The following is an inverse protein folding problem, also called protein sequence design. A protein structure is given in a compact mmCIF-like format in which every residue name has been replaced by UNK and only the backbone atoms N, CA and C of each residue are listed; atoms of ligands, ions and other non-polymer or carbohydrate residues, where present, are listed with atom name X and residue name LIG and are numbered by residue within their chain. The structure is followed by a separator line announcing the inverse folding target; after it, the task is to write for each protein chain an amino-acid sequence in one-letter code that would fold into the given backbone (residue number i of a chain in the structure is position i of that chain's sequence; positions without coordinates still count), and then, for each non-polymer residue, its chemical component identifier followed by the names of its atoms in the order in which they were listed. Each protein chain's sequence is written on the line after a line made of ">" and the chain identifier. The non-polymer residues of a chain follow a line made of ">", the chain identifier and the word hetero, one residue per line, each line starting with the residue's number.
data_IF_668784692546
#
_entry.id   IF_668784692546
#
_cell.length_a   1.000
_cell.length_b   1.000
_cell.length_c   1.000
_cell.angle_alpha   90.00
_cell.angle_beta   90.00
_cell.angle_gamma   90.00
#
_symmetry.space_group_name_H-M   'P 1'
#
loop_
_entity.id
_entity.type
_entity.pdbx_description
1 polymer ?
#
# COMPACT_ATOMS: atom_id res chain seq x y z
N UNK A 1 -2.30 4.95 -0.87
CA UNK A 1 -3.15 4.84 -1.84
C UNK A 1 -3.37 5.77 -2.48
N UNK A 2 -3.41 5.03 -4.21
CA UNK A 2 -3.67 6.19 -5.06
C UNK A 2 -5.27 6.41 -5.25
N UNK A 3 -4.59 8.02 -5.56
CA UNK A 3 -6.31 8.96 -5.59
C UNK A 3 -6.38 9.84 -7.40
N UNK A 4 -5.37 9.65 -8.14
CA UNK A 4 -5.70 9.94 -9.43
C UNK A 4 -7.07 9.29 -10.15
N UNK A 5 -7.63 10.94 -10.65
CA UNK A 5 -9.15 10.80 -10.99
C UNK A 5 -9.60 9.63 -12.36
N UNK A 6 -8.96 8.52 -13.07
CA UNK A 6 -8.81 7.84 -13.90
C UNK A 6 -10.03 6.93 -13.01
N UNK A 7 -9.93 5.93 -11.93
CA UNK A 7 -11.37 5.70 -11.73
C UNK A 7 -11.84 5.18 -10.29
N UNK A 8 -12.56 6.94 -10.30
CA UNK A 8 -13.39 7.16 -8.92
C UNK A 8 -14.18 6.16 -8.23
N UNK A 9 -14.71 5.09 -9.33
CA UNK A 9 -15.43 4.00 -8.14
C UNK A 9 -14.35 2.81 -7.85
N UNK A 10 -13.52 2.32 -8.46
CA UNK A 10 -12.35 1.68 -7.63
C UNK A 10 -11.90 2.38 -6.18
N UNK A 11 -11.67 3.40 -6.22
CA UNK A 11 -11.49 4.21 -4.64
C UNK A 11 -12.31 3.98 -3.99
N UNK A 12 -14.00 3.84 -3.50
CA UNK A 12 -14.29 3.76 -2.57
C UNK A 12 -14.95 2.29 -2.43
N UNK A 13 -14.38 1.83 -3.37
CA UNK A 13 -14.12 -0.20 -2.94
C UNK A 13 -13.06 -0.28 -2.61
N UNK A 14 -12.20 0.04 -2.92
CA UNK A 14 -10.61 0.30 -2.10
C UNK A 14 -10.62 0.61 -0.69
N UNK A 15 -11.77 1.76 -0.34
CA UNK A 15 -11.74 2.34 0.54
C UNK A 15 -12.44 1.64 1.63
N UNK A 16 -13.44 0.91 1.38
CA UNK A 16 -14.39 -0.07 1.79
C UNK A 16 -13.51 -0.98 2.31
N UNK A 17 -12.86 -1.59 1.49
CA UNK A 17 -11.82 -2.98 1.67
C UNK A 17 -10.83 -2.68 2.92
N UNK A 18 -10.56 -1.44 2.69
CA UNK A 18 -9.52 -0.60 4.12
C UNK A 18 -10.11 -0.56 5.54
N UNK A 19 -11.58 0.28 5.09
CA UNK A 19 -12.41 0.06 6.77
C UNK A 19 -12.52 -1.28 7.02
N UNK A 20 -12.91 -2.09 5.98
CA UNK A 20 -13.53 -3.66 6.44
C UNK A 20 -12.20 -4.55 7.04
N UNK A 21 -11.01 -4.22 6.72
CA UNK A 21 -9.44 -4.50 7.53
C UNK A 21 -9.51 -3.97 8.80
N UNK A 22 -9.73 -2.77 8.81
CA UNK A 22 -9.53 -1.95 10.04
C UNK A 22 -10.40 -3.08 11.03
N UNK A 23 -11.55 -2.57 10.99
CA UNK A 23 -12.56 -3.39 11.82
C UNK A 23 -12.89 -5.00 11.77
N UNK A 24 -12.49 -5.57 11.00
CA UNK A 24 -12.57 -6.90 11.08
C UNK A 24 -10.84 -7.28 12.28
N UNK A 25 -10.19 -6.70 11.70
CA UNK A 25 -8.34 -6.78 12.94
C UNK A 25 -8.70 -6.60 14.12
N UNK A 26 -9.40 -5.69 14.36
CA UNK A 26 -9.70 -4.87 16.14
C UNK A 26 -11.00 -5.69 16.54
N UNK A 27 -11.60 -6.34 15.76
CA UNK A 27 -12.40 -7.26 16.16
C UNK A 27 -12.50 -8.71 16.84
N UNK A 28 -11.17 -9.03 15.33
CA UNK A 28 -11.02 -10.99 15.62
C UNK A 28 -9.68 -10.62 16.51
N UNK A 29 -9.23 -10.33 16.82
CA UNK A 29 -7.81 -9.66 17.40
C UNK A 29 -7.96 -9.07 19.02
N UNK A 30 -9.20 -9.48 20.04
CA UNK A 30 -9.58 -8.76 21.09
C UNK A 30 -8.16 -8.40 21.69
N UNK A 31 -7.61 -6.96 22.02
CA UNK A 31 -6.47 -6.42 22.91
C UNK A 31 -5.21 -6.37 22.57
N UNK A 32 -5.29 -6.71 20.55
CA UNK A 32 -4.35 -6.33 20.14
C UNK A 32 -3.59 -5.00 20.18
N UNK A 33 -2.55 -4.21 19.98
CA UNK A 33 -2.01 -3.13 20.14
C UNK A 33 -1.37 -2.93 18.36
N UNK A 34 -2.65 -1.88 17.79
CA UNK A 34 -2.50 -2.03 16.66
C UNK A 34 -2.21 -0.07 16.36
N UNK A 35 -1.23 0.01 15.16
CA UNK A 35 -1.18 1.34 15.09
C UNK A 35 -1.14 1.29 13.60
N UNK A 36 -2.16 2.07 12.85
CA UNK A 36 -2.48 2.39 11.87
C UNK A 36 -2.13 3.78 11.30
N UNK A 37 -1.11 4.18 10.01
CA UNK A 37 -0.78 5.25 9.41
C UNK A 37 -1.78 5.22 7.71
N UNK A 38 -1.79 6.06 7.45
CA UNK A 38 -2.01 6.43 5.77
C UNK A 38 -1.18 7.31 5.24
N UNK A 39 -1.26 6.77 4.17
CA UNK A 39 -0.29 7.77 3.01
C UNK A 39 -1.06 7.51 1.63
N UNK A 40 -1.26 9.03 0.86
CA UNK A 40 -2.37 9.06 -0.03
C UNK A 40 -0.99 9.76 -0.55
N UNK A 41 -1.35 9.55 -2.23
CA UNK A 41 0.12 9.78 -3.36
C UNK A 41 -0.84 9.86 -4.51
N UNK A 42 -0.50 11.17 -5.20
CA UNK A 42 -1.01 11.25 -6.79
C UNK A 42 0.20 11.34 -7.67
N UNK A 43 -0.01 11.98 -8.70
CA UNK A 43 1.04 12.07 -10.17
C UNK A 43 2.00 13.19 -9.77
N UNK A 44 3.32 13.34 -9.59
CA UNK A 44 3.39 14.36 -9.18
C UNK A 44 3.77 15.92 -9.95
N UNK A 45 2.90 15.47 -11.21
CA UNK A 45 2.46 16.76 -11.86
C UNK A 45 1.36 17.52 -11.16
N UNK A 46 0.47 17.07 -10.80
CA UNK A 46 -0.38 17.39 -9.66
C UNK A 46 -0.20 18.75 -8.69
N UNK A 47 0.68 19.42 -8.61
CA UNK A 47 1.29 20.23 -7.46
C UNK A 47 0.11 21.09 -6.86
N UNK A 48 -0.35 21.91 -7.68
CA UNK A 48 -1.27 22.35 -7.27
C UNK A 48 -2.64 22.03 -6.28
N UNK A 49 -2.65 20.79 -6.43
CA UNK A 49 -4.25 20.11 -6.00
C UNK A 49 -3.86 19.66 -4.61
N UNK A 50 -2.47 19.63 -4.03
CA UNK A 50 -2.15 18.92 -2.54
C UNK A 50 -2.03 17.53 -3.11
N UNK A 51 -0.77 16.88 -3.32
CA UNK A 51 -0.79 15.43 -3.51
C UNK A 51 -0.76 14.57 -2.79
N UNK A 52 0.01 15.24 -1.44
CA UNK A 52 0.17 13.99 -0.53
C UNK A 52 -0.11 14.31 0.45
N UNK A 53 -0.88 13.56 1.36
CA UNK A 53 -0.75 12.87 2.29
C UNK A 53 0.09 12.02 3.64
N UNK A 54 0.16 12.33 4.46
CA UNK A 54 1.09 11.45 5.28
C UNK A 54 0.78 11.53 6.99
N UNK A 55 -0.13 10.50 6.76
CA UNK A 55 -0.94 10.76 8.13
C UNK A 55 0.17 9.65 8.96
N UNK A 56 0.84 9.91 10.32
CA UNK A 56 1.53 9.23 11.25
C UNK A 56 0.50 7.87 11.67
N UNK A 57 1.42 7.15 12.36
CA UNK A 57 0.82 6.07 13.34
C UNK A 57 -0.25 6.75 14.06
N UNK A 58 -1.02 5.93 14.43
CA UNK A 58 -2.34 6.69 15.67
C UNK A 58 -2.71 5.32 15.66
N UNK A 59 -3.37 5.42 17.14
CA UNK A 59 -4.30 4.33 17.43
C UNK A 59 -6.05 4.89 17.61
N UNK A 60 -5.65 6.28 16.99
CA UNK A 60 -6.93 7.27 17.13
C UNK A 60 -8.20 6.62 15.40
N UNK A 61 -8.49 5.53 15.68
CA UNK A 61 -9.12 4.50 14.52
C UNK A 61 -9.99 5.64 13.50
N UNK A 62 -11.07 6.08 14.76
CA UNK A 62 -12.07 6.61 13.94
C UNK A 62 -11.44 7.82 13.54
N UNK A 63 -10.90 8.86 13.76
CA UNK A 63 -9.86 9.64 13.20
C UNK A 63 -9.45 9.52 11.91
N UNK A 64 -8.67 8.25 11.98
CA UNK A 64 -7.88 7.66 10.50
C UNK A 64 -9.15 7.40 9.38
N UNK A 65 -9.81 6.51 10.26
CA UNK A 65 -11.10 6.30 8.71
C UNK A 65 -11.51 7.43 8.41
N UNK A 66 -12.14 8.82 8.97
CA UNK A 66 -12.27 9.81 8.87
C UNK A 66 -11.72 10.28 7.99
N UNK A 67 -10.30 10.39 7.91
CA UNK A 67 -10.31 10.92 6.80
C UNK A 67 -9.52 9.68 5.79
N UNK A 68 -9.67 9.06 5.82
CA UNK A 68 -9.50 7.77 4.94
C UNK A 68 -11.20 7.59 4.10
N UNK A 69 -12.42 7.79 4.80
CA UNK A 69 -13.70 8.15 4.40
C UNK A 69 -13.74 9.38 3.45
N UNK A 70 -13.30 10.68 3.50
CA UNK A 70 -12.73 11.78 2.99
C UNK A 70 -12.00 12.10 2.11
N UNK A 71 -11.35 11.03 1.40
CA UNK A 71 -10.60 10.56 0.06
C UNK A 71 -11.80 10.55 -0.82
N UNK A 72 -11.07 11.50 -1.58
CA UNK A 72 -11.53 11.74 -3.26
C UNK A 72 -10.40 11.58 -4.16
N UNK A 73 -11.10 10.98 -5.61
CA UNK A 73 -10.30 11.10 -6.75
C UNK A 73 -10.17 12.26 -7.15
N UNK A 74 -8.78 12.95 -7.98
CA UNK A 74 -8.61 13.90 -8.70
C UNK A 74 -7.55 13.98 -8.97
N UNK A 75 -7.38 14.60 -10.31
CA UNK A 75 -5.94 14.76 -11.02
C UNK A 75 -5.88 13.67 -11.79
N UNK A 76 -4.22 13.73 -11.87
CA UNK A 76 -3.52 12.88 -13.26
C UNK A 76 -3.32 13.74 -14.51
N UNK A 77 -2.15 13.78 -14.43
CA UNK A 77 -1.45 14.33 -15.77
C UNK A 77 -0.87 13.33 -16.56
N UNK A 78 -0.51 11.98 -16.98
CA UNK A 78 -0.14 11.46 -17.35
C UNK A 78 -0.08 9.84 -16.87
N UNK A 79 -0.30 8.96 -17.15
CA UNK A 79 -0.37 7.32 -16.66
C UNK A 79 -0.01 6.95 -15.29
N UNK A 80 1.95 7.02 -15.08
CA UNK A 80 2.17 6.31 -14.06
C UNK A 80 2.08 7.67 -12.90
N UNK A 81 2.21 7.22 -11.88
CA UNK A 81 2.14 7.62 -10.56
C UNK A 81 3.41 7.34 -9.34
N UNK A 82 3.24 8.64 -8.58
CA UNK A 82 4.49 8.23 -7.60
C UNK A 82 4.34 7.77 -6.27
N UNK A 83 4.06 6.28 -7.09
CA UNK A 83 4.73 4.85 -6.20
C UNK A 83 6.02 5.33 -5.36
N UNK A 84 6.82 5.47 -5.89
CA UNK A 84 8.25 5.31 -5.26
C UNK A 84 8.08 6.48 -3.98
N UNK A 85 7.70 7.75 -3.61
CA UNK A 85 7.38 8.67 -2.96
C UNK A 85 6.80 7.58 -1.44
N UNK A 86 5.29 7.48 -2.31
CA UNK A 86 5.01 6.66 -1.19
C UNK A 86 5.43 5.49 -0.57
N UNK A 87 5.96 4.86 -1.35
CA UNK A 87 6.75 4.08 -0.55
C UNK A 87 8.23 4.06 0.29
N UNK A 88 8.83 5.12 -0.15
CA UNK A 88 9.70 6.14 0.46
C UNK A 88 9.62 6.56 2.21
N UNK A 89 8.44 6.95 1.94
CA UNK A 89 7.58 8.03 3.12
C UNK A 89 7.00 6.59 4.62
N UNK A 90 6.52 5.35 3.33
CA UNK A 90 6.26 4.07 4.21
C UNK A 90 7.53 3.91 5.30
N UNK A 91 8.72 3.62 4.56
CA UNK A 91 10.29 2.96 5.16
C UNK A 91 10.37 3.95 6.22
N UNK A 92 9.89 5.64 5.61
CA UNK A 92 10.26 6.37 7.22
C UNK A 92 9.37 6.33 8.65
N UNK A 93 7.80 5.51 8.73
CA UNK A 93 7.25 5.18 9.74
C UNK A 93 8.10 4.53 10.74
N UNK A 94 8.04 5.20 12.03
CA UNK A 94 8.74 4.36 12.97
C UNK A 94 8.26 2.87 13.88
N UNK A 95 8.21 2.28 12.75
CA UNK A 95 7.56 0.94 13.22
C UNK A 95 7.92 0.02 14.48
N UNK A 96 7.07 0.29 16.07
CA UNK A 96 7.98 -0.70 16.64
C UNK A 96 7.14 -1.73 17.21
N UNK A 97 6.16 -2.17 16.37
CA UNK A 97 5.65 -3.06 16.63
C UNK A 97 6.31 -5.38 15.88
N UNK A 98 5.85 -5.78 16.16
CA UNK A 98 6.68 -6.96 15.65
C UNK A 98 6.06 -7.51 14.48
N UNK A 99 4.55 -7.59 14.42
CA UNK A 99 3.95 -7.75 12.60
C UNK A 99 4.00 -6.07 12.23
N UNK A 100 4.31 -6.28 10.91
CA UNK A 100 4.67 -4.86 10.08
C UNK A 100 3.42 -5.38 8.65
N UNK A 101 2.64 -4.71 8.53
CA UNK A 101 2.22 -4.50 6.99
C UNK A 101 1.91 -3.13 6.63
N UNK A 102 2.16 -3.10 4.73
CA UNK A 102 2.23 -1.88 3.94
C UNK A 102 0.99 -2.99 3.12
N UNK A 103 -0.27 -2.21 2.89
CA UNK A 103 -1.31 -2.11 1.81
C UNK A 103 -0.99 -1.24 0.71
N UNK A 104 -0.62 -1.86 -0.68
CA UNK A 104 -0.54 -0.81 -1.72
C UNK A 104 -1.90 -1.02 -2.04
N UNK A 105 -2.71 0.23 -2.40
CA UNK A 105 -3.98 0.35 -3.58
C UNK A 105 -3.47 1.34 -4.44
N UNK A 106 -2.96 0.49 -6.03
CA UNK A 106 -2.50 1.15 -7.02
C UNK A 106 -3.15 0.96 -8.39
N UNK A 107 -3.76 1.83 -9.37
CA UNK A 107 -4.38 1.41 -11.07
C UNK A 107 -3.16 1.80 -11.76
N UNK A 108 -2.25 2.49 -11.46
CA UNK A 108 -1.30 3.00 -12.04
C UNK A 108 0.42 2.46 -11.51
N UNK A 109 1.11 2.08 -12.75
CA UNK A 109 2.50 1.76 -11.98
C UNK A 109 3.37 2.93 -11.94
N UNK A 110 4.40 2.47 -10.98
CA UNK A 110 5.06 3.83 -10.92
C UNK A 110 6.09 4.48 -12.24
N UNK A 111 6.33 5.27 -11.79
CA UNK A 111 7.04 6.49 -13.03
C UNK A 111 8.17 6.01 -13.50
N UNK A 112 8.81 5.84 -14.14
CA UNK A 112 10.07 4.94 -14.98
C UNK A 112 9.68 4.26 -15.53
N UNK A 113 10.45 3.46 -16.62
CA UNK A 113 10.27 2.45 -18.36
C UNK A 113 10.62 1.33 -17.35
N UNK A 114 10.99 1.15 -16.86
CA UNK A 114 11.15 -0.31 -15.57
C UNK A 114 9.64 -0.66 -15.14
N UNK A 115 8.56 -0.24 -15.06
CA UNK A 115 7.66 -0.33 -14.29
C UNK A 115 6.30 -0.53 -14.86
N UNK A 116 6.83 -0.92 -16.64
CA UNK A 116 5.68 -0.83 -17.57
C UNK A 116 6.08 -0.99 -19.45
N UNK A 117 5.10 -1.04 -19.83
CA UNK A 117 5.78 -1.46 -21.16
C UNK A 117 5.47 0.24 -22.19
N UNK A 118 6.71 0.29 -23.07
CA UNK A 118 6.78 1.73 -23.40
C UNK A 118 6.18 2.21 -24.34
N UNK A 119 4.57 1.69 -23.82
CA UNK A 119 3.50 2.51 -24.74
C UNK A 119 2.47 3.75 -23.64
N UNK A 120 2.87 3.75 -22.51
CA UNK A 120 2.51 4.44 -21.40
C UNK A 120 3.26 5.85 -21.44
N UNK A 121 2.39 7.35 -21.78
CA UNK A 121 2.69 8.24 -21.43
C UNK A 121 3.19 8.61 -20.35
N UNK A 122 4.43 9.15 -20.18
CA UNK A 122 5.33 9.65 -19.20
C UNK A 122 6.00 10.35 -18.98
N UNK A 123 6.29 11.58 -18.22
CA UNK A 123 7.16 12.93 -18.26
C UNK A 123 8.67 12.07 -17.28
N UNK A 124 8.46 10.90 -16.74
CA UNK A 124 9.75 10.59 -15.88
C UNK A 124 10.30 9.47 -16.07
N UNK A 125 10.36 9.60 -17.54
CA UNK A 125 11.12 7.72 -17.57
C UNK A 125 12.44 7.13 -17.03
N UNK A 126 12.79 8.06 -16.79
CA UNK A 126 14.12 7.80 -15.63
C UNK A 126 14.24 7.84 -13.87
N UNK A 127 12.51 7.90 -13.87
CA UNK A 127 12.13 8.57 -12.14
C UNK A 127 12.12 9.69 -12.33
N UNK A 128 11.93 9.67 -10.80
CA UNK A 128 11.49 11.47 -10.53
C UNK A 128 12.96 12.09 -10.18
N UNK A 129 13.55 12.95 -10.27
CA UNK A 129 15.25 12.93 -9.77
C UNK A 129 15.02 13.68 -8.13
N UNK A 130 16.02 12.86 -7.65
CA UNK A 130 16.00 13.07 -6.18
C UNK A 130 15.03 12.24 -5.42
N UNK A 131 14.36 11.26 -5.78
CA UNK A 131 13.17 10.30 -5.10
C UNK A 131 14.17 9.03 -5.20
N UNK A 132 13.97 9.08 -4.02
CA UNK A 132 14.73 7.07 -3.99
C UNK A 132 13.76 6.27 -4.81
N UNK A 133 14.79 5.01 -5.16
CA UNK A 133 14.12 4.28 -6.45
C UNK A 133 13.26 3.38 -5.76
N UNK A 134 12.48 2.97 -6.59
CA UNK A 134 11.20 2.37 -5.55
C UNK A 134 11.30 0.82 -5.68
N UNK A 135 12.19 0.01 -6.26
CA UNK A 135 13.12 -1.04 -6.60
C UNK A 135 13.69 -1.46 -4.89
N UNK A 136 14.50 -0.84 -4.79
CA UNK A 136 15.50 -0.18 -3.66
C UNK A 136 14.24 0.05 -2.33
N UNK A 137 13.34 0.74 -2.35
CA UNK A 137 12.59 1.07 -1.07
C UNK A 137 11.75 -0.09 -1.09
N UNK A 138 11.07 -1.53 -1.78
CA UNK A 138 10.66 -2.63 -1.95
C UNK A 138 11.67 -3.49 -0.79
N UNK A 139 12.73 -3.65 -1.43
CA UNK A 139 13.75 -4.36 -0.94
C UNK A 139 14.18 -4.19 0.99
N UNK A 140 14.05 -2.91 0.41
CA UNK A 140 14.28 -1.93 2.54
C UNK A 140 13.24 -2.64 3.14
N UNK A 141 11.84 -2.68 2.74
CA UNK A 141 10.51 -2.65 3.12
C UNK A 141 10.73 -4.56 3.49
N UNK A 142 11.31 -5.43 2.55
CA UNK A 142 11.71 -6.90 2.89
C UNK A 142 12.62 -7.20 3.95
N UNK A 143 13.53 -6.26 3.71
CA UNK A 143 14.60 -6.47 4.78
C UNK A 143 14.33 -6.39 6.26
N UNK A 144 13.54 -5.17 6.07
CA UNK A 144 12.65 -4.41 7.98
C UNK A 144 11.63 -5.75 8.15
N UNK A 145 11.56 -6.71 7.72
CA UNK A 145 10.35 -7.93 7.69
C UNK A 145 9.15 -7.08 7.46
N UNK A 146 8.80 -6.32 6.26
CA UNK A 146 7.09 -5.43 6.56
C UNK A 146 6.76 -6.54 5.14
N UNK A 147 5.58 -6.86 5.93
CA UNK A 147 4.93 -8.07 4.34
C UNK A 147 3.93 -6.77 3.76
N UNK A 148 3.78 -6.85 2.79
CA UNK A 148 3.55 -6.31 1.08
C UNK A 148 2.18 -6.94 0.75
N UNK A 149 1.32 -6.22 0.78
CA UNK A 149 -0.39 -6.75 0.21
C UNK A 149 -0.69 -5.70 -0.70
N UNK A 150 -0.76 -6.28 -1.76
CA UNK A 150 -1.54 -5.24 -3.20
C UNK A 150 -2.73 -5.35 -3.80
N UNK A 151 -3.51 -4.38 -3.42
CA UNK A 151 -4.61 -4.35 -3.94
C UNK A 151 -4.50 -4.25 -5.18
N UNK A 152 -4.46 -4.43 -6.26
CA UNK A 152 -4.32 -4.56 -7.80
C UNK A 152 -5.76 -4.07 -8.44
N UNK A 153 -5.93 -2.95 -9.21
CA UNK A 153 -7.30 -2.37 -9.89
C UNK A 153 -6.91 -2.45 -11.20
N UNK A 154 -5.87 -2.46 -11.82
CA UNK A 154 -5.72 -2.73 -13.06
C UNK A 154 -4.37 -3.80 -13.88
N UNK A 155 -4.64 -3.91 -14.85
CA UNK A 155 -3.36 -4.64 -15.44
C UNK A 155 -2.21 -3.66 -15.68
N UNK A 156 -2.04 -2.56 -15.63
CA UNK A 156 -1.09 -1.50 -16.21
C UNK A 156 -0.07 -1.70 -14.90
N UNK A 157 -0.13 -2.48 -13.69
CA UNK A 157 0.55 -2.63 -12.67
C UNK A 157 1.67 -3.87 -12.46
N UNK A 158 1.27 -4.41 -13.60
CA UNK A 158 1.27 -6.01 -13.61
C UNK A 158 3.45 -6.03 -13.58
N UNK A 159 3.42 -5.48 -14.62
CA UNK A 159 5.20 -5.50 -14.38
C UNK A 159 5.78 -4.87 -13.00
N UNK A 160 5.40 -3.90 -12.53
CA UNK A 160 5.88 -3.34 -11.34
C UNK A 160 5.30 -3.97 -10.09
N UNK A 161 4.36 -4.94 -10.24
CA UNK A 161 4.25 -6.02 -9.02
C UNK A 161 5.03 -7.41 -9.38
N UNK A 162 5.35 -7.94 -10.49
CA UNK A 162 6.10 -8.89 -10.75
C UNK A 162 7.54 -8.36 -10.42
N UNK A 163 8.24 -7.33 -10.16
CA UNK A 163 9.31 -6.86 -9.36
C UNK A 163 9.40 -6.89 -8.43
N UNK A 164 8.30 -6.42 -7.61
CA UNK A 164 8.03 -6.79 -5.84
C UNK A 164 7.35 -8.20 -5.93
N UNK A 165 7.37 -9.18 -6.25
CA UNK A 165 7.29 -10.82 -6.40
C UNK A 165 8.82 -11.25 -6.04
N UNK A 166 9.33 -10.53 -7.25
CA UNK A 166 11.13 -10.67 -7.59
C UNK A 166 11.94 -10.50 -6.30
N UNK A 167 11.47 -9.67 -5.71
CA UNK A 167 12.05 -8.95 -4.70
C UNK A 167 11.70 -10.21 -3.05
N UNK A 168 10.47 -10.39 -3.26
CA UNK A 168 9.97 -10.78 -1.83
C UNK A 168 10.01 -12.26 -1.59
N UNK A 169 10.43 -13.01 -3.19
CA UNK A 169 11.25 -14.52 -3.25
C UNK A 169 12.10 -14.56 -2.20
N UNK A 170 13.00 -13.80 -1.89
CA UNK A 170 13.95 -14.05 -1.21
C UNK A 170 14.48 -13.70 0.60
N UNK A 171 13.08 -13.44 0.86
CA UNK A 171 12.80 -13.03 1.71
C UNK A 171 11.98 -14.66 2.94
N UNK A 172 12.18 -14.55 3.62
CA UNK A 172 10.91 -15.69 4.27
C UNK A 172 10.37 -15.46 5.45
N UNK A 173 10.92 -14.00 6.27
CA UNK A 173 9.84 -13.85 7.18
C UNK A 173 9.08 -12.50 7.29
N UNK A 174 8.58 -12.16 5.83
CA UNK A 174 7.67 -11.52 4.76
C UNK A 174 7.00 -11.54 4.34
N UNK A 175 5.50 -11.57 4.44
CA UNK A 175 4.52 -12.07 2.81
C UNK A 175 4.50 -10.71 1.64
N UNK A 176 4.34 -11.16 0.68
CA UNK A 176 4.23 -10.63 -0.59
C UNK A 176 2.72 -11.34 -1.22
N UNK A 177 1.91 -10.63 -1.35
CA UNK A 177 0.31 -11.02 -2.08
C UNK A 177 -0.15 -9.88 -2.76
N UNK A 178 -0.44 -10.62 -4.00
CA UNK A 178 -1.45 -9.27 -4.95
C UNK A 178 -3.03 -10.20 -5.04
N UNK A 179 -3.74 -9.01 -4.49
CA UNK A 179 -5.35 -9.68 -4.71
C UNK A 179 -5.74 -8.77 -5.84
N UNK A 180 -6.55 -9.30 -7.22
CA UNK A 180 -6.94 -8.59 -8.09
C UNK A 180 -8.17 -7.75 -7.73
N UNK A 181 -8.85 -7.14 -7.60
CA UNK A 181 -10.03 -6.58 -7.48
C UNK A 181 -11.42 -6.78 -7.80
N UNK A 182 -11.07 -7.60 -9.30
CA UNK A 182 -11.96 -8.21 -10.17
C UNK A 182 -12.34 -10.08 -9.89
N UNK A 183 -11.36 -10.24 -8.96
CA UNK A 183 -11.30 -11.55 -8.34
C UNK A 183 -12.79 -11.83 -7.49
N UNK A 184 -13.01 -13.46 -7.14
CA UNK A 184 -13.84 -13.88 -6.50
C UNK A 184 -13.02 -14.03 -4.98
N UNK A 185 -11.51 -13.58 -4.55
CA UNK A 185 -11.27 -13.29 -3.48
C UNK A 185 -11.00 -12.05 -2.65
N UNK A 186 -11.43 -12.26 -1.88
CA UNK A 186 -11.90 -11.05 -1.27
C UNK A 186 -10.17 -10.18 -0.40
N UNK A 187 -9.90 -9.31 -1.30
CA UNK A 187 -8.97 -8.85 -0.44
C UNK A 187 -8.59 -8.59 1.09
N UNK A 188 -9.62 -8.20 1.55
CA UNK A 188 -9.90 -7.71 3.43
C UNK A 188 -9.72 -9.25 3.90
N UNK A 189 -9.83 -10.34 3.08
CA UNK A 189 -9.84 -12.30 3.88
C UNK A 189 -8.11 -12.10 3.93
N UNK A 190 -7.55 -11.85 3.20
CA UNK A 190 -6.15 -12.46 2.97
C UNK A 190 -5.62 -11.54 3.96
N UNK A 191 -5.68 -10.24 4.23
CA UNK A 191 -5.22 -8.94 5.26
C UNK A 191 -5.73 -9.54 6.88
N UNK A 192 -6.31 -9.64 6.89
CA UNK A 192 -7.00 -9.99 7.80
C UNK A 192 -6.49 -11.33 8.17
N UNK A 193 -6.47 -12.66 7.66
CA UNK A 193 -5.95 -13.64 7.79
C UNK A 193 -4.30 -13.92 8.52
N UNK A 194 -3.71 -12.90 7.62
CA UNK A 194 -2.35 -12.78 8.16
C UNK A 194 -2.21 -11.95 9.27
N UNK A 195 -2.80 -10.98 9.57
CA UNK A 195 -2.92 -10.26 10.49
C UNK A 195 -3.17 -11.24 12.11
N UNK A 196 -4.33 -12.19 11.90
CA UNK A 196 -4.73 -13.21 12.70
C UNK A 196 -3.76 -13.65 13.26
N UNK A 197 -2.95 -14.70 11.90
CA UNK A 197 -2.03 -15.71 12.33
C UNK A 197 -0.56 -15.31 12.96
N UNK A 198 -0.09 -13.53 12.72
CA UNK A 198 0.84 -13.38 13.84
C UNK A 198 0.11 -13.30 15.34
N UNK A 199 -0.88 -12.31 15.39
CA UNK A 199 -1.63 -12.06 16.80
C UNK A 199 -1.32 -13.91 17.17
N UNK A 200 -1.94 -14.68 16.79
CA UNK A 200 -1.87 -16.17 17.54
C UNK A 200 -0.57 -16.88 17.85
N UNK A 201 0.34 -16.35 17.22
CA UNK A 201 2.02 -16.98 16.95
C UNK A 201 2.26 -16.09 17.96
N UNK A 202 1.80 -14.77 18.04
CA UNK A 202 3.06 -13.63 19.39
C UNK A 202 2.05 -14.37 21.08
N UNK A 203 0.70 -14.71 21.39
CA UNK A 203 0.05 -15.26 22.25
C UNK A 203 0.46 -16.40 22.44
N UNK A 204 0.94 -17.32 21.57
CA UNK A 204 1.10 -18.92 22.18
C UNK A 204 2.67 -18.79 22.17
N UNK A 205 3.51 -17.80 21.80
CA UNK A 205 5.11 -17.10 22.31
C UNK A 205 4.90 -16.46 24.09
N UNK A 206 4.37 -15.83 24.69
CA UNK A 206 3.86 -15.19 25.10
C UNK A 206 3.06 -16.35 27.15
N UNK A 207 2.82 -17.26 26.74
CA UNK A 207 2.62 -18.27 27.37
C UNK A 207 3.45 -19.56 27.82
N UNK A 208 4.60 -19.59 27.05
CA UNK A 208 5.83 -20.58 27.26
C UNK A 208 6.51 -19.70 28.39
#
# INVERSE_FOLDING_TARGET
>A
MDLTGSKSYYIEEAKDNILEIIDRVISECPGIDINLGFIRYRDIEDHEYGYYVDVNFTKNYTELKGIIDDVYADGGADTPEDVSWAMEKSLQKDRKNNARFVILVADAPNLGLEYYDNYLDDSYLDGIPGNKNLTESIQELAESNVSLFCLKITELTDIMYKIFEGIYKKYEDCEFHIVDMNSDQFFSDVVVKSAIEVYENQRNTEIK
#
